data_IF_202616413268
#
_entry.id   IF_202616413268
#
_cell.length_a   1.000
_cell.length_b   1.000
_cell.length_c   1.000
_cell.angle_alpha   90.00
_cell.angle_beta   90.00
_cell.angle_gamma   90.00
#
_symmetry.space_group_name_H-M   'P 1'
#
loop_
_entity.id
_entity.type
_entity.pdbx_description
1 polymer ?
#
# COMPACT_ATOMS: atom_id res chain seq x y z
N UNK A 1 -21.51 15.80 11.31
CA UNK A 1 -21.14 14.53 11.26
C UNK A 1 -20.37 13.44 10.24
N UNK A 2 -19.23 14.06 10.44
CA UNK A 2 -18.29 14.37 9.24
C UNK A 2 -16.71 14.19 9.60
N UNK A 3 -16.69 12.87 10.52
CA UNK A 3 -14.90 12.92 10.92
C UNK A 3 -14.68 11.53 11.37
N UNK A 4 -15.51 10.51 11.79
CA UNK A 4 -15.60 9.09 12.10
C UNK A 4 -15.17 7.97 10.80
N UNK A 5 -16.10 8.56 9.24
CA UNK A 5 -15.33 8.19 8.11
C UNK A 5 -14.04 8.42 7.48
N UNK A 6 -13.84 9.62 7.28
CA UNK A 6 -12.57 9.85 7.36
C UNK A 6 -11.17 8.85 7.97
N UNK A 7 -11.67 9.05 9.20
CA UNK A 7 -10.53 8.22 10.43
C UNK A 7 -10.74 6.85 9.71
N UNK A 8 -11.78 6.38 10.30
CA UNK A 8 -11.66 4.76 9.35
C UNK A 8 -11.13 4.82 8.35
N UNK A 9 -11.15 5.45 7.12
CA UNK A 9 -11.10 5.11 5.88
C UNK A 9 -9.74 5.79 5.61
N UNK A 10 -8.65 6.28 6.83
CA UNK A 10 -7.28 6.59 6.67
C UNK A 10 -6.66 5.52 7.71
N UNK A 11 -7.39 4.71 8.98
CA UNK A 11 -6.64 3.71 9.08
C UNK A 11 -6.66 2.47 8.14
N UNK A 12 -8.07 2.51 7.83
CA UNK A 12 -8.03 1.00 6.72
C UNK A 12 -7.15 1.26 5.99
N UNK A 13 -7.10 2.47 5.18
CA UNK A 13 -5.68 2.63 4.61
C UNK A 13 -4.33 2.30 4.33
N UNK A 14 -4.08 2.63 5.53
CA UNK A 14 -2.79 2.42 7.03
C UNK A 14 -2.65 1.30 7.35
N UNK A 15 -3.41 0.61 7.48
CA UNK A 15 -3.81 -0.80 7.44
C UNK A 15 -3.69 -1.37 6.51
N UNK A 16 -4.15 -1.58 5.25
CA UNK A 16 -4.05 -2.37 3.68
C UNK A 16 -2.29 -1.88 3.38
N UNK A 17 -1.84 -1.03 3.50
CA UNK A 17 0.03 -0.62 3.61
C UNK A 17 0.71 -1.49 4.44
N UNK A 18 0.58 -0.97 5.51
CA UNK A 18 1.09 -1.82 6.05
C UNK A 18 1.45 -3.15 6.83
N UNK A 19 -0.20 -3.68 6.47
CA UNK A 19 -0.45 -5.03 7.16
C UNK A 19 0.45 -6.31 6.35
N UNK A 20 0.01 -5.67 4.84
CA UNK A 20 0.71 -7.23 4.00
C UNK A 20 2.38 -6.60 3.42
N UNK A 21 3.02 -5.31 3.77
CA UNK A 21 4.38 -5.10 3.82
C UNK A 21 4.65 -6.09 5.16
N UNK A 22 4.30 -5.84 6.55
CA UNK A 22 4.52 -6.52 7.84
C UNK A 22 4.37 -7.98 7.58
N UNK A 23 2.97 -8.82 7.32
CA UNK A 23 3.28 -9.79 7.51
C UNK A 23 3.77 -10.65 6.31
N UNK A 24 4.09 -9.98 4.72
CA UNK A 24 4.63 -10.82 3.95
C UNK A 24 5.86 -10.68 3.92
N UNK A 25 6.58 -9.58 4.47
CA UNK A 25 8.04 -9.62 4.90
C UNK A 25 8.32 -10.86 6.33
N UNK A 26 7.47 -10.93 6.79
CA UNK A 26 7.87 -12.35 8.20
C UNK A 26 7.76 -13.69 7.26
N UNK A 27 6.65 -13.76 6.40
CA UNK A 27 6.54 -15.04 6.13
C UNK A 27 7.88 -15.18 4.62
N UNK A 28 7.92 -14.79 4.28
CA UNK A 28 9.29 -14.45 2.88
C UNK A 28 10.64 -15.10 3.56
N UNK A 29 10.45 -14.52 4.55
CA UNK A 29 11.88 -14.11 5.52
C UNK A 29 11.92 -15.96 6.02
N UNK A 30 11.15 -16.06 6.82
CA UNK A 30 10.79 -17.86 7.22
C UNK A 30 11.20 -18.58 6.12
N UNK A 31 10.08 -18.55 5.16
CA UNK A 31 10.31 -19.03 3.71
C UNK A 31 11.06 -19.85 2.99
N UNK A 32 12.14 -18.65 3.10
CA UNK A 32 13.85 -18.40 2.36
C UNK A 32 14.99 -19.12 3.22
N UNK A 33 14.66 -18.67 4.47
CA UNK A 33 15.36 -19.58 5.98
C UNK A 33 15.57 -21.10 5.57
N UNK A 34 13.72 -21.15 5.61
CA UNK A 34 13.59 -22.39 5.32
C UNK A 34 13.77 -23.38 4.03
N UNK A 35 14.07 -22.73 2.80
CA UNK A 35 14.08 -23.85 1.63
C UNK A 35 16.00 -23.22 1.43
N UNK A 36 16.09 -25.33 1.53
CA UNK A 36 17.86 -25.19 0.78
C UNK A 36 18.20 -24.20 -0.45
N UNK A 37 18.47 -22.96 0.04
CA UNK A 37 18.59 -22.58 -1.38
C UNK A 37 20.37 -22.21 -1.63
N UNK A 38 21.14 -22.18 -2.37
CA UNK A 38 22.38 -21.94 -2.43
C UNK A 38 22.30 -20.23 -1.66
N UNK A 39 23.73 -19.89 -0.83
CA UNK A 39 23.56 -18.75 -0.16
C UNK A 39 23.26 -17.41 -1.17
N UNK A 40 23.88 -17.14 -2.26
CA UNK A 40 23.69 -16.45 -3.47
C UNK A 40 21.98 -16.13 -3.61
N UNK A 41 21.31 -17.29 -3.90
CA UNK A 41 20.09 -17.42 -3.96
C UNK A 41 19.02 -16.90 -2.56
N UNK A 42 19.67 -17.06 -1.61
CA UNK A 42 18.82 -16.24 -0.50
C UNK A 42 19.14 -14.87 -0.55
N UNK A 43 20.03 -14.53 -0.84
CA UNK A 43 20.40 -13.04 -1.31
C UNK A 43 19.70 -12.19 -2.38
N UNK A 44 19.50 -13.02 -3.13
CA UNK A 44 18.56 -12.21 -4.21
C UNK A 44 17.36 -12.00 -4.04
N UNK A 45 16.83 -13.57 -3.49
CA UNK A 45 15.25 -13.13 -3.08
C UNK A 45 15.63 -11.81 -2.33
N UNK A 46 15.93 -12.14 -1.12
CA UNK A 46 15.69 -10.73 -0.07
C UNK A 46 15.53 -9.83 -0.43
N UNK A 47 16.39 -9.49 -1.47
CA UNK A 47 16.50 -8.27 -2.48
C UNK A 47 15.18 -7.86 -3.11
N UNK A 48 14.99 -9.17 -4.05
CA UNK A 48 13.44 -8.37 -4.52
C UNK A 48 12.25 -7.76 -3.89
N UNK A 49 12.32 -9.18 -2.26
CA UNK A 49 11.12 -8.98 -1.72
C UNK A 49 11.34 -7.40 -0.97
N UNK A 50 12.74 -6.86 -0.77
CA UNK A 50 12.62 -5.82 -0.09
C UNK A 50 12.46 -4.67 -1.44
N UNK A 51 12.81 -4.84 -2.77
CA UNK A 51 12.15 -3.97 -3.71
C UNK A 51 10.47 -3.62 -4.15
N UNK A 52 9.80 -4.88 -3.89
CA UNK A 52 8.11 -4.65 -4.23
C UNK A 52 7.46 -3.75 -3.01
N UNK A 53 8.00 -3.36 -1.65
CA UNK A 53 7.21 -2.35 -1.29
C UNK A 53 7.73 -1.13 -1.57
N UNK A 54 8.64 -0.46 -1.89
CA UNK A 54 9.45 0.24 -2.30
C UNK A 54 8.47 0.70 -3.73
N UNK A 55 8.16 -0.35 -4.96
CA UNK A 55 7.98 -0.34 -6.23
C UNK A 55 6.34 0.55 -5.94
N UNK A 56 5.78 -0.81 -5.08
CA UNK A 56 4.04 -0.40 -4.71
C UNK A 56 4.51 1.58 -4.15
N UNK A 57 4.67 1.70 -3.13
CA UNK A 57 4.95 3.35 -3.10
C UNK A 57 5.30 4.20 -4.04
N UNK A 58 6.28 3.62 -5.05
CA UNK A 58 6.36 4.89 -6.51
C UNK A 58 5.36 4.12 -7.09
N UNK A 59 4.81 3.29 -7.45
CA UNK A 59 3.75 3.02 -8.23
C UNK A 59 2.30 3.90 -7.87
N UNK A 60 2.14 4.37 -6.56
CA UNK A 60 0.90 5.03 -5.58
C UNK A 60 1.40 6.26 -5.79
N UNK A 61 2.82 6.74 -5.77
CA UNK A 61 2.87 7.89 -5.95
C UNK A 61 2.78 8.56 -7.52
N UNK A 62 3.10 7.98 -8.03
CA UNK A 62 3.48 8.54 -9.43
C UNK A 62 1.47 8.28 -10.14
N UNK A 63 1.03 7.33 -9.71
CA UNK A 63 -0.25 6.39 -11.15
C UNK A 63 -1.61 7.34 -9.84
N UNK A 64 -0.94 7.12 -8.31
CA UNK A 64 -2.29 7.44 -7.18
C UNK A 64 -2.80 8.54 -7.18
N UNK A 65 -1.65 9.65 -7.09
CA UNK A 65 -2.46 11.21 -6.94
C UNK A 65 -3.07 11.28 -8.21
N UNK A 66 -4.15 11.19 -8.66
CA UNK A 66 -5.10 11.38 -9.45
C UNK A 66 -6.31 11.81 -8.38
N UNK A 67 -6.00 13.53 -8.07
CA UNK A 67 -6.95 14.03 -7.07
C UNK A 67 -8.55 13.42 -7.70
N UNK A 68 -9.58 12.72 -6.91
CA UNK A 68 -10.70 12.76 -6.97
C UNK A 68 -11.62 14.11 -7.76
N UNK A 69 -11.40 13.64 -8.78
CA UNK A 69 -11.66 15.38 -9.72
C UNK A 69 -13.16 15.17 -9.38
N UNK A 70 -12.91 16.90 -9.27
CA UNK A 70 -14.55 17.50 -8.32
C UNK A 70 -15.44 17.36 -9.53
N UNK A 71 -15.99 16.28 -9.54
CA UNK A 71 -17.10 16.34 -10.88
C UNK A 71 -18.32 15.44 -10.42
N UNK A 72 -18.74 16.95 -9.84
CA UNK A 72 -19.93 16.98 -9.44
C UNK A 72 -20.16 16.84 -8.30
N UNK A 73 -19.93 17.58 -7.75
CA UNK A 73 -21.41 18.49 -6.57
C UNK A 73 -22.21 18.88 -7.25
N UNK A 74 -22.96 18.82 -7.87
CA UNK A 74 -24.29 19.85 -8.21
C UNK A 74 -24.97 20.34 -7.03
N UNK A 75 -24.80 21.01 -6.76
CA UNK A 75 -25.34 22.40 -5.64
C UNK A 75 -26.65 22.37 -6.40
N UNK A 76 -28.12 21.51 -6.05
CA UNK A 76 -29.05 22.00 -6.74
C UNK A 76 -29.50 23.04 -5.29
N UNK A 77 -29.56 24.36 -5.53
CA UNK A 77 -30.45 25.15 -4.68
C UNK A 77 -29.66 26.71 -4.01
N UNK A 78 -28.80 26.92 -4.89
CA UNK A 78 -28.10 28.06 -4.64
C UNK A 78 -29.35 29.58 -5.76
N UNK A 79 -29.89 30.15 -4.77
CA UNK A 79 -30.59 31.06 -5.71
C UNK A 79 -29.60 32.41 -5.90
N UNK A 80 -29.99 32.58 -7.06
CA UNK A 80 -29.38 34.09 -7.34
C UNK A 80 -29.44 35.56 -6.79
#
# INVERSE_FOLDING_TARGET
MSNRGCFFNSVLFLAILFLPVIVGQIIETFMVLEDEYSTSGKVLWLVLIWLVPVIGTWLYLFFGQRPPQRRGYIRFGQSA
#
